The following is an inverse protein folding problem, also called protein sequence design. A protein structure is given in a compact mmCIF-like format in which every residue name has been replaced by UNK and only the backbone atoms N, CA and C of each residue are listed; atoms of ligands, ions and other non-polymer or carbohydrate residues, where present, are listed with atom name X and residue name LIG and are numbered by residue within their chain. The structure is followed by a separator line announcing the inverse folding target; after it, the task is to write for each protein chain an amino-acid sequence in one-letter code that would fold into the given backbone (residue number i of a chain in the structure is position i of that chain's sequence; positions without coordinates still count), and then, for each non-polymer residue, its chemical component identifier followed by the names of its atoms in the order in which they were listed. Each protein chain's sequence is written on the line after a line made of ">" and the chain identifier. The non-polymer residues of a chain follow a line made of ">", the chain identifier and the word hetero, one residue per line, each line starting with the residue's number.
data_IF_094867061488
#
_entry.id   IF_094867061488
#
_cell.length_a   1.000
_cell.length_b   1.000
_cell.length_c   1.000
_cell.angle_alpha   90.00
_cell.angle_beta   90.00
_cell.angle_gamma   90.00
#
_symmetry.space_group_name_H-M   'P 1'
#
loop_
_entity.id
_entity.type
_entity.pdbx_description
1 polymer ?
#
# COMPACT_ATOMS: atom_id res chain seq x y z
N UNK A 1 1.85 6.88 46.74
CA UNK A 1 1.73 6.13 45.74
C UNK A 1 3.37 5.02 46.17
N UNK A 2 3.36 3.86 45.66
CA UNK A 2 4.74 2.96 45.71
C UNK A 2 5.12 3.25 44.55
N UNK A 3 6.55 2.81 43.98
CA UNK A 3 7.35 2.54 42.64
C UNK A 3 6.77 1.65 41.83
N UNK A 4 6.36 0.57 42.79
CA UNK A 4 5.64 -0.23 42.06
C UNK A 4 4.14 -0.80 41.52
N UNK A 5 3.40 0.98 41.66
CA UNK A 5 2.00 0.68 41.55
C UNK A 5 2.24 1.94 39.75
N UNK A 6 3.69 2.49 40.60
CA UNK A 6 3.77 3.52 38.86
C UNK A 6 4.31 2.64 37.90
N UNK A 7 5.02 1.72 38.36
CA UNK A 7 5.66 0.71 36.95
C UNK A 7 4.66 -0.40 36.85
N UNK A 8 3.84 -0.80 37.24
CA UNK A 8 2.36 -1.65 37.15
C UNK A 8 1.39 -0.60 36.03
N UNK A 9 1.43 0.86 36.44
CA UNK A 9 0.35 1.44 35.50
C UNK A 9 1.10 1.60 34.21
N UNK A 10 2.24 1.76 34.14
CA UNK A 10 2.76 1.69 32.47
C UNK A 10 3.16 0.45 31.99
N UNK A 11 2.74 -0.63 32.74
CA UNK A 11 2.82 -2.37 31.80
C UNK A 11 1.27 -2.55 31.84
N UNK A 12 0.17 -1.97 32.59
CA UNK A 12 -1.10 -2.25 32.11
C UNK A 12 -1.70 -2.24 30.62
N UNK A 13 -1.55 -1.82 29.97
CA UNK A 13 -1.84 -1.66 28.20
C UNK A 13 -0.73 -2.96 27.26
N UNK A 14 0.53 -2.92 28.36
CA UNK A 14 0.76 -4.40 27.39
C UNK A 14 0.44 -5.10 28.25
N UNK A 15 0.15 -5.32 29.18
CA UNK A 15 -0.37 -6.72 30.18
C UNK A 15 -1.80 -7.29 29.68
N UNK A 16 -2.43 -6.48 29.14
CA UNK A 16 -3.88 -6.71 28.22
C UNK A 16 -3.82 -7.16 27.08
N UNK A 17 -2.83 -6.59 26.18
CA UNK A 17 -2.30 -7.50 24.95
C UNK A 17 -1.86 -8.10 24.88
N UNK A 18 -1.45 -9.48 25.96
CA UNK A 18 -0.39 -10.72 25.98
C UNK A 18 0.88 -10.46 25.56
N UNK A 19 1.34 -9.01 25.40
CA UNK A 19 2.65 -9.06 24.79
C UNK A 19 3.61 -8.78 25.82
N UNK A 20 3.60 -9.03 27.41
CA UNK A 20 4.56 -9.26 28.16
C UNK A 20 5.67 -10.30 28.16
N UNK A 21 6.83 -10.69 28.77
CA UNK A 21 6.91 -12.17 28.82
C UNK A 21 6.32 -12.59 30.44
N UNK A 22 6.81 -14.29 30.33
CA UNK A 22 5.92 -15.08 31.45
C UNK A 22 6.93 -14.35 33.04
N UNK A 23 7.78 -13.78 33.12
CA UNK A 23 8.46 -13.38 34.38
C UNK A 23 7.46 -11.82 34.56
N UNK A 24 7.55 -11.06 33.77
CA UNK A 24 6.84 -10.26 34.06
C UNK A 24 5.21 -9.85 33.90
N UNK A 25 4.26 -11.12 33.24
CA UNK A 25 3.41 -11.55 33.89
C UNK A 25 2.85 -11.81 35.28
N UNK A 26 3.65 -12.98 35.89
CA UNK A 26 3.85 -13.45 37.16
C UNK A 26 4.26 -11.98 38.33
N UNK A 27 4.84 -10.87 37.56
CA UNK A 27 5.07 -9.96 38.75
C UNK A 27 4.03 -8.81 38.72
N UNK A 28 3.03 -8.70 37.56
CA UNK A 28 1.87 -8.20 37.50
C UNK A 28 0.63 -8.42 38.06
N UNK A 29 0.42 -10.19 37.64
CA UNK A 29 -0.53 -10.87 38.60
C UNK A 29 -0.38 -10.83 40.05
N UNK A 30 0.96 -10.65 40.66
CA UNK A 30 1.38 -10.61 42.02
C UNK A 30 0.80 -9.44 42.78
N UNK A 31 1.07 -8.48 42.13
CA UNK A 31 0.74 -7.19 42.84
C UNK A 31 -0.70 -6.87 42.28
N UNK A 32 -1.56 -7.30 41.41
CA UNK A 32 -2.52 -7.35 41.42
C UNK A 32 -3.39 -7.45 42.29
N UNK A 33 -3.05 -8.91 43.06
CA UNK A 33 -3.65 -9.52 44.29
C UNK A 33 -3.58 -8.85 45.33
N UNK A 34 -2.75 -7.83 46.08
CA UNK A 34 -2.33 -7.05 46.90
C UNK A 34 -2.85 -5.33 46.46
N UNK A 35 -3.09 -5.27 45.27
CA UNK A 35 -2.62 -3.64 45.44
C UNK A 35 -4.33 -3.07 44.79
N UNK A 36 -5.31 -2.73 45.40
CA UNK A 36 -6.90 -2.52 45.05
C UNK A 36 -6.97 -1.59 43.97
N UNK A 37 -5.87 -0.44 44.09
CA UNK A 37 -6.17 0.27 43.09
C UNK A 37 -5.34 0.06 41.96
N UNK A 38 -4.29 -1.03 41.54
CA UNK A 38 -4.23 -1.10 40.45
C UNK A 38 -4.89 -2.10 39.67
N UNK A 39 -5.64 -3.05 40.70
CA UNK A 39 -6.91 -3.74 40.21
C UNK A 39 -8.10 -2.82 39.83
N UNK A 40 -8.57 -2.05 40.44
CA UNK A 40 -9.41 -1.12 39.53
C UNK A 40 -8.92 -0.01 38.06
N UNK A 41 -7.12 -0.31 38.19
CA UNK A 41 -7.47 0.41 37.08
C UNK A 41 -7.41 -0.40 35.72
N UNK A 42 -6.69 -2.07 36.21
CA UNK A 42 -6.95 -2.65 35.36
C UNK A 42 -8.55 -2.88 34.53
N UNK A 43 -9.39 -2.92 35.82
CA UNK A 43 -10.80 -3.06 35.69
C UNK A 43 -11.29 -1.43 34.70
N UNK A 44 -11.36 -0.41 35.06
CA UNK A 44 -11.12 0.47 34.71
C UNK A 44 -11.04 1.16 32.85
N UNK A 45 -9.70 0.60 33.02
CA UNK A 45 -8.95 0.83 31.46
C UNK A 45 -9.55 0.06 30.32
N UNK A 46 -10.58 0.91 30.22
CA UNK A 46 -10.60 0.41 28.45
C UNK A 46 -9.85 0.26 27.37
N UNK A 47 -9.30 -0.71 27.14
CA UNK A 47 -8.77 -1.01 25.98
C UNK A 47 -9.15 0.43 24.93
N UNK A 48 -8.78 1.21 25.18
CA UNK A 48 -9.30 2.58 24.16
C UNK A 48 -8.26 2.40 22.97
N UNK A 49 -8.36 1.55 21.94
CA UNK A 49 -8.08 1.50 20.56
C UNK A 49 -7.75 2.52 20.38
N UNK A 50 -6.81 3.53 21.17
CA UNK A 50 -5.98 4.58 20.12
C UNK A 50 -4.86 4.45 19.45
N UNK A 51 -5.24 3.10 18.89
CA UNK A 51 -3.98 3.03 17.23
C UNK A 51 -4.38 4.15 16.42
N UNK A 52 -4.49 5.36 16.54
CA UNK A 52 -4.31 5.69 15.09
C UNK A 52 -3.77 4.87 13.86
N UNK A 53 -4.62 4.89 13.10
CA UNK A 53 -4.78 3.74 12.22
C UNK A 53 -3.66 4.27 11.33
N UNK A 54 -2.34 3.49 11.45
CA UNK A 54 -0.73 3.59 10.51
C UNK A 54 -1.96 2.84 9.15
N UNK A 55 -2.83 1.95 9.27
CA UNK A 55 -3.31 1.30 7.83
C UNK A 55 -3.87 2.25 7.26
N UNK A 56 -4.38 3.29 7.90
CA UNK A 56 -5.29 4.90 7.05
C UNK A 56 -4.50 5.45 6.37
N UNK A 57 -3.32 5.70 6.97
CA UNK A 57 -2.56 6.34 5.67
C UNK A 57 -1.76 6.10 4.88
N UNK A 58 -1.48 4.71 5.04
CA UNK A 58 -0.95 4.43 4.10
C UNK A 58 -1.91 3.42 2.96
N UNK A 59 -3.22 3.25 3.14
CA UNK A 59 -4.09 3.20 2.48
C UNK A 59 -4.49 4.40 1.61
N UNK A 60 -4.52 5.87 2.14
CA UNK A 60 -4.67 6.87 1.51
C UNK A 60 -3.09 6.95 0.20
N UNK A 61 -2.11 6.85 1.06
CA UNK A 61 -1.17 7.16 -0.24
C UNK A 61 -1.31 6.08 -1.47
N UNK A 62 -1.56 4.87 -1.42
CA UNK A 62 -1.95 3.42 -1.97
C UNK A 62 -3.37 3.98 -3.35
N UNK A 63 -3.87 4.51 -2.80
CA UNK A 63 -5.22 5.21 -3.60
C UNK A 63 -4.41 6.62 -4.25
N UNK A 64 -3.54 7.30 -3.69
CA UNK A 64 -2.68 8.28 -4.54
C UNK A 64 -2.24 7.98 -5.70
N UNK A 65 -1.44 6.41 -5.71
CA UNK A 65 -0.53 5.72 -6.31
C UNK A 65 -1.44 5.34 -7.40
N UNK A 66 -2.32 4.56 -7.24
CA UNK A 66 -3.71 4.43 -8.12
C UNK A 66 -4.19 5.23 -9.07
N UNK A 67 -4.44 6.03 -8.55
CA UNK A 67 -5.11 7.68 -9.23
C UNK A 67 -4.17 8.81 -10.26
N UNK A 68 -2.64 8.06 -9.77
CA UNK A 68 -1.45 8.91 -10.29
C UNK A 68 -1.24 8.07 -11.97
N UNK A 69 -1.70 6.39 -11.47
CA UNK A 69 -1.44 5.35 -12.69
C UNK A 69 -2.20 5.61 -13.64
N UNK A 70 -4.04 5.85 -13.42
CA UNK A 70 -4.56 6.33 -13.84
C UNK A 70 -4.70 7.88 -14.88
N UNK A 71 -4.28 8.67 -14.27
CA UNK A 71 -3.62 9.89 -14.31
C UNK A 71 -2.76 9.98 -15.71
N UNK A 72 -1.42 9.04 -15.84
CA UNK A 72 -0.78 8.90 -16.48
C UNK A 72 -1.10 8.10 -17.72
N UNK A 73 -1.98 7.20 -17.23
CA UNK A 73 -2.85 6.39 -18.59
C UNK A 73 -3.16 7.36 -19.59
N UNK A 74 -4.15 8.13 -18.59
CA UNK A 74 -5.33 8.96 -19.46
C UNK A 74 -4.05 9.95 -20.89
N UNK A 75 -2.98 11.06 -19.78
CA UNK A 75 -2.28 11.74 -20.61
C UNK A 75 -1.20 11.09 -21.46
N UNK A 76 -1.34 9.73 -21.43
CA UNK A 76 -0.32 8.65 -22.13
C UNK A 76 -0.84 8.83 -23.96
N UNK A 77 -0.43 9.89 -24.24
CA UNK A 77 -0.51 9.72 -25.98
C UNK A 77 0.95 8.78 -26.55
N UNK A 78 0.74 8.04 -26.73
CA UNK A 78 1.65 6.70 -27.26
C UNK A 78 2.66 7.32 -28.17
N UNK A 79 1.75 8.36 -29.11
CA UNK A 79 2.70 8.98 -30.09
C UNK A 79 2.84 10.27 -29.84
N UNK A 80 2.52 11.55 -28.87
CA UNK A 80 2.70 12.31 -29.28
C UNK A 80 4.56 12.62 -28.46
N UNK A 81 4.22 12.91 -27.08
CA UNK A 81 5.62 12.91 -26.11
C UNK A 81 6.14 11.27 -25.48
N UNK A 82 6.36 10.96 -26.51
CA UNK A 82 7.47 9.78 -25.72
C UNK A 82 8.28 9.62 -24.75
N UNK A 83 8.89 10.89 -24.90
CA UNK A 83 10.36 11.15 -23.73
C UNK A 83 9.68 10.85 -22.69
N UNK A 84 8.59 12.13 -22.40
CA UNK A 84 8.00 12.30 -20.97
C UNK A 84 7.35 11.36 -20.40
N UNK A 85 6.65 10.37 -21.48
CA UNK A 85 6.23 9.20 -21.55
C UNK A 85 7.10 7.93 -20.34
N UNK A 86 7.96 8.05 -21.21
CA UNK A 86 8.94 7.07 -20.65
C UNK A 86 9.24 7.25 -19.07
N UNK A 87 10.17 8.37 -18.82
CA UNK A 87 10.69 9.17 -17.77
C UNK A 87 9.48 8.98 -16.82
N UNK A 88 8.34 9.74 -16.75
CA UNK A 88 7.39 9.71 -15.65
C UNK A 88 7.18 8.35 -15.32
N UNK A 89 6.83 7.03 -16.33
CA UNK A 89 6.63 5.59 -15.88
C UNK A 89 7.60 5.24 -14.59
N UNK A 90 8.94 5.60 -15.71
CA UNK A 90 9.78 4.98 -14.46
C UNK A 90 10.41 5.63 -13.01
N UNK A 91 10.10 6.95 -13.02
CA UNK A 91 9.78 7.62 -12.06
C UNK A 91 8.77 7.43 -10.77
N UNK A 92 7.82 6.72 -11.60
CA UNK A 92 6.07 6.63 -10.55
C UNK A 92 7.25 5.10 -10.15
N UNK A 93 7.65 4.25 -10.92
CA UNK A 93 7.74 2.72 -10.71
C UNK A 93 9.35 2.61 -9.81
N UNK A 94 10.13 3.69 -9.74
CA UNK A 94 10.85 4.13 -8.90
C UNK A 94 10.38 4.24 -7.43
N UNK A 95 10.02 5.55 -7.25
CA UNK A 95 9.08 6.03 -5.86
C UNK A 95 7.84 4.58 -5.46
N UNK A 96 6.95 3.92 -6.29
CA UNK A 96 6.12 2.79 -5.88
C UNK A 96 7.23 1.97 -4.88
N UNK A 97 8.47 1.57 -5.98
CA UNK A 97 8.84 0.28 -5.40
C UNK A 97 9.63 0.99 -4.02
N UNK A 98 9.79 2.33 -3.96
CA UNK A 98 10.57 2.47 -2.62
C UNK A 98 9.82 2.98 -1.84
N UNK A 99 8.33 3.54 -2.07
CA UNK A 99 7.18 3.48 -1.07
C UNK A 99 6.73 1.68 -0.33
N UNK A 100 6.54 0.63 -1.02
CA UNK A 100 5.87 -0.51 -0.71
C UNK A 100 7.09 -1.59 -0.44
N UNK A 101 8.41 -1.43 -0.90
CA UNK A 101 9.58 -2.15 -0.78
C UNK A 101 9.23 -3.72 -1.54
N UNK A 102 8.23 -3.72 -2.68
CA UNK A 102 7.34 -4.82 -3.08
C UNK A 102 7.61 -4.89 -4.25
N UNK A 103 7.90 -5.19 -5.40
CA UNK A 103 7.94 -5.17 -7.08
C UNK A 103 6.89 -6.00 -7.55
N UNK A 104 5.70 -6.79 -6.56
CA UNK A 104 4.58 -7.19 -6.98
C UNK A 104 3.81 -6.27 -7.06
N UNK A 105 3.65 -5.42 -6.35
CA UNK A 105 2.30 -3.87 -5.88
C UNK A 105 2.83 -3.04 -6.85
N UNK A 106 4.37 -2.80 -7.21
CA UNK A 106 4.75 -2.11 -8.44
C UNK A 106 4.01 -2.63 -9.68
N UNK A 107 4.13 -4.14 -9.95
CA UNK A 107 3.30 -4.44 -11.17
C UNK A 107 1.74 -4.50 -11.12
N UNK A 108 1.09 -4.71 -10.01
CA UNK A 108 0.02 -4.46 -10.01
C UNK A 108 -1.00 -2.68 -10.14
N UNK A 109 0.06 -2.28 -9.60
CA UNK A 109 -0.64 -0.47 -9.45
C UNK A 109 -0.04 -0.02 -10.89
N UNK A 110 0.92 -0.56 -11.66
CA UNK A 110 1.41 0.29 -13.36
C UNK A 110 0.43 -0.55 -14.25
N UNK A 111 -0.11 -1.97 -13.96
CA UNK A 111 -0.96 -2.68 -14.69
C UNK A 111 -2.41 -2.00 -14.80
N UNK A 112 -2.46 -2.88 -13.92
CA UNK A 112 -4.48 -3.10 -13.72
C UNK A 112 -4.71 -1.75 -14.39
N UNK A 113 -4.76 -0.20 -13.46
CA UNK A 113 -5.08 1.05 -14.18
C UNK A 113 -5.16 1.17 -15.14
N UNK A 114 -4.13 1.10 -15.95
CA UNK A 114 -3.73 0.97 -17.27
C UNK A 114 -4.31 0.27 -18.20
N UNK A 115 -4.43 -1.25 -17.83
CA UNK A 115 -5.37 -2.30 -18.57
C UNK A 115 -6.86 -1.74 -18.89
N UNK A 116 -7.58 -1.38 -17.31
CA UNK A 116 -8.70 -1.29 -17.31
C UNK A 116 -9.34 0.29 -18.06
N UNK A 117 -8.15 1.09 -18.10
CA UNK A 117 -8.54 2.78 -18.55
C UNK A 117 -8.06 2.02 -20.29
N UNK A 118 -7.39 1.13 -20.58
CA UNK A 118 -7.23 0.92 -22.13
C UNK A 118 -8.70 0.52 -22.13
N UNK A 119 -9.15 -0.18 -22.13
CA UNK A 119 -10.87 -1.22 -22.04
C UNK A 119 -11.48 0.11 -22.26
N UNK A 120 -11.50 0.88 -21.55
CA UNK A 120 -12.94 2.14 -21.38
C UNK A 120 -12.51 2.49 -22.16
N UNK A 121 -11.76 3.46 -22.33
CA UNK A 121 -11.19 4.11 -23.82
C UNK A 121 -11.40 3.84 -25.38
N UNK A 122 -11.02 2.75 -25.27
CA UNK A 122 -11.61 1.88 -26.70
C UNK A 122 -13.09 1.60 -26.82
N UNK A 123 -13.33 1.39 -25.57
CA UNK A 123 -15.03 1.19 -25.76
C UNK A 123 -15.89 2.34 -25.78
N UNK A 124 -15.46 3.30 -25.78
CA UNK A 124 -16.02 4.86 -25.87
C UNK A 124 -15.87 5.46 -27.07
N UNK A 125 -14.57 4.74 -28.05
CA UNK A 125 -14.32 5.34 -29.24
C UNK A 125 -15.10 5.10 -30.68
N UNK A 126 -15.99 5.09 -30.68
CA UNK A 126 -17.09 4.70 -31.51
C UNK A 126 -16.56 4.21 -32.93
N UNK A 127 -15.11 5.03 -33.32
CA UNK A 127 -14.59 4.22 -34.39
C UNK A 127 -13.61 2.43 -34.45
N UNK A 128 -14.05 2.02 -33.02
CA UNK A 128 -13.27 0.74 -32.51
C UNK A 128 -14.53 -0.08 -32.42
N UNK A 129 -15.71 0.02 -31.86
CA UNK A 129 -16.51 -1.07 -31.96
C UNK A 129 -18.23 -0.62 -32.22
N UNK A 130 -18.34 -1.17 -33.20
CA UNK A 130 -19.45 -0.84 -34.08
C UNK A 130 -20.92 -2.45 -33.88
N UNK A 131 -19.64 -3.30 -33.64
CA UNK A 131 -20.43 -4.25 -33.43
C UNK A 131 -20.07 -5.47 -32.33
N UNK A 132 -20.57 -6.14 -31.48
CA UNK A 132 -19.75 -6.91 -30.44
C UNK A 132 -19.67 -8.01 -30.83
N UNK A 133 -18.65 -8.06 -31.60
CA UNK A 133 -18.16 -9.25 -32.36
C UNK A 133 -17.27 -10.27 -31.33
N UNK A 134 -16.62 -11.63 -30.83
CA UNK A 134 -15.75 -12.59 -30.53
C UNK A 134 -14.60 -11.66 -30.71
N UNK A 135 -14.14 -11.35 -32.34
CA UNK A 135 -12.88 -10.98 -32.33
C UNK A 135 -12.86 -9.80 -32.42
N UNK A 136 -13.65 -8.73 -32.44
CA UNK A 136 -13.64 -7.16 -31.75
C UNK A 136 -13.14 -7.34 -30.19
N UNK A 137 -13.79 -8.03 -29.63
CA UNK A 137 -13.44 -8.42 -28.00
C UNK A 137 -11.91 -8.67 -27.65
N UNK A 138 -11.52 -9.45 -28.74
CA UNK A 138 -10.13 -10.33 -28.72
C UNK A 138 -9.40 -9.26 -28.93
N UNK A 139 -9.11 -8.48 -29.90
CA UNK A 139 -8.75 -7.54 -30.30
C UNK A 139 -8.57 -6.40 -29.30
N UNK A 140 -9.49 -6.27 -28.57
CA UNK A 140 -9.82 -4.86 -27.75
C UNK A 140 -8.92 -5.52 -26.24
N UNK A 141 -8.61 -6.29 -25.90
CA UNK A 141 -8.32 -7.34 -24.91
C UNK A 141 -6.86 -7.20 -25.05
N UNK A 142 -6.39 -7.68 -26.50
CA UNK A 142 -5.27 -7.69 -26.98
C UNK A 142 -4.70 -6.40 -26.29
N UNK A 143 -5.41 -5.03 -27.23
CA UNK A 143 -4.80 -3.93 -27.56
C UNK A 143 -4.92 -3.64 -26.12
N UNK A 144 -5.23 -3.65 -25.18
CA UNK A 144 -5.50 -3.21 -23.69
C UNK A 144 -4.22 -3.79 -22.93
N UNK A 145 -4.31 -5.10 -23.29
CA UNK A 145 -3.02 -5.68 -22.48
C UNK A 145 -1.66 -5.28 -22.84
N UNK A 146 -1.80 -4.88 -24.03
CA UNK A 146 -0.55 -4.52 -24.90
C UNK A 146 0.19 -3.31 -24.57
N UNK A 147 -0.87 -2.11 -24.37
CA UNK A 147 -0.45 -0.69 -23.60
C UNK A 147 0.29 -0.88 -22.52
N UNK A 148 -0.86 -1.83 -21.55
CA UNK A 148 -0.27 -2.16 -20.10
C UNK A 148 0.58 -2.63 -19.98
N UNK A 149 1.22 -3.50 -20.56
CA UNK A 149 2.56 -4.12 -20.55
C UNK A 149 3.67 -3.05 -20.68
N UNK A 150 3.55 -2.53 -21.91
CA UNK A 150 4.46 -1.11 -22.00
C UNK A 150 4.81 -0.26 -21.15
N UNK A 151 3.53 -0.05 -20.48
CA UNK A 151 3.26 0.81 -18.85
C UNK A 151 4.27 -0.22 -17.98
N UNK A 152 4.12 -0.90 -17.22
CA UNK A 152 4.48 -2.05 -16.50
C UNK A 152 6.29 -1.91 -16.85
N UNK A 153 6.35 -2.30 -18.23
CA UNK A 153 8.18 -2.23 -18.37
C UNK A 153 8.39 -1.21 -17.68
N UNK A 154 8.54 -0.08 -18.01
CA UNK A 154 9.11 1.04 -17.88
C UNK A 154 8.52 1.36 -16.23
N UNK A 155 7.69 1.46 -15.83
CA UNK A 155 7.70 1.42 -14.28
C UNK A 155 8.18 -0.11 -13.73
N UNK A 156 8.91 -1.51 -14.16
CA UNK A 156 9.83 -2.16 -13.59
C UNK A 156 11.05 -1.60 -14.17
N UNK A 157 11.77 -1.34 -14.70
CA UNK A 157 13.03 -0.29 -15.13
C UNK A 157 13.33 0.86 -13.45
N UNK A 158 12.18 1.20 -13.59
CA UNK A 158 12.39 2.56 -12.35
C UNK A 158 12.38 1.47 -10.77
N UNK A 159 11.38 0.84 -10.72
CA UNK A 159 11.71 -0.05 -9.46
C UNK A 159 12.85 -0.87 -9.23
N UNK A 160 13.79 -1.62 -10.22
CA UNK A 160 14.69 -1.88 -10.76
C UNK A 160 16.14 -0.67 -10.23
N UNK A 161 16.36 0.00 -10.60
CA UNK A 161 16.59 1.47 -10.06
C UNK A 161 16.90 1.61 -8.48
N UNK A 162 15.75 1.79 -8.35
CA UNK A 162 15.26 1.84 -7.18
C UNK A 162 15.84 0.68 -6.25
N UNK A 163 15.98 -0.42 -6.02
CA UNK A 163 16.86 -1.45 -5.83
C UNK A 163 18.06 -1.47 -5.83
N UNK A 164 18.72 -1.23 -7.10
CA UNK A 164 20.24 -0.45 -7.36
C UNK A 164 20.45 0.35 -6.29
N UNK A 165 19.49 1.75 -6.29
CA UNK A 165 20.00 2.80 -5.35
C UNK A 165 19.66 2.05 -3.34
N UNK A 166 18.89 1.35 -3.17
CA UNK A 166 19.14 0.59 -2.08
C UNK A 166 20.05 0.28 -1.61
N UNK A 167 20.96 -0.78 -2.57
CA UNK A 167 21.63 -1.33 -1.98
C UNK A 167 23.02 -0.56 -2.02
N UNK A 168 23.39 0.58 -2.75
CA UNK A 168 24.51 1.16 -2.75
C UNK A 168 24.47 2.27 -1.42
N UNK A 169 23.52 2.21 -0.64
CA UNK A 169 23.25 3.03 0.54
C UNK A 169 22.66 2.38 1.70
N UNK A 170 23.08 1.23 1.79
CA UNK A 170 22.97 0.23 2.35
C UNK A 170 24.55 -0.19 2.89
#
# INVERSE_FOLDING_TARGET
>A
MSQECSIIEDLIPLYKKQLLQASTIEFVEQHLTTCQQCQQLVANSSTQNAYLPMKRTVSFFHIIFIVLSFMFAINSSLLGNQKGFVISYALFGCLSYLFYKNIWIVFIISSLPVFVWAIINNLNNELYITIFSLTEIGALVIGASYIALLHTIFALIGAAFAILLRRVFQ
#
